data_IF_555580579688
#
_entry.id   IF_555580579688
#
_cell.length_a   1.000
_cell.length_b   1.000
_cell.length_c   1.000
_cell.angle_alpha   90.00
_cell.angle_beta   90.00
_cell.angle_gamma   90.00
#
_symmetry.space_group_name_H-M   'P 1'
#
loop_
_entity.id
_entity.type
_entity.pdbx_description
1 polymer ?
#
# COMPACT_ATOMS: atom_id res chain seq x y z
N UNK A 1 -4.83 10.77 4.17
CA UNK A 1 -6.00 10.93 3.54
C UNK A 1 -6.10 10.01 2.90
N UNK A 2 -7.12 8.76 2.66
CA UNK A 2 -7.33 7.75 1.22
C UNK A 2 -8.45 7.97 0.64
N UNK A 3 -8.62 8.43 -0.41
CA UNK A 3 -10.04 8.46 -0.82
C UNK A 3 -9.80 7.04 -2.13
N UNK A 4 -11.21 6.05 -1.63
CA UNK A 4 -11.10 4.98 -3.28
C UNK A 4 -12.50 5.23 -3.58
N UNK A 5 -12.92 4.98 -4.63
CA UNK A 5 -14.20 5.16 -5.37
C UNK A 5 -14.48 3.92 -6.32
N UNK A 6 -15.53 3.40 -6.23
CA UNK A 6 -15.41 2.20 -7.74
C UNK A 6 -14.49 1.57 -7.53
N UNK A 7 -14.03 1.08 -6.50
CA UNK A 7 -12.77 0.25 -6.76
C UNK A 7 -13.22 -1.57 -6.62
N UNK A 8 -13.23 -2.02 -7.97
CA UNK A 8 -13.80 -3.32 -8.53
C UNK A 8 -12.11 -4.40 -8.27
N UNK A 9 -12.33 -5.32 -8.32
CA UNK A 9 -11.31 -6.75 -8.82
C UNK A 9 -11.25 -7.97 -8.73
N UNK A 10 -11.12 -8.26 -10.14
CA UNK A 10 -11.65 -9.50 -10.39
C UNK A 10 -10.42 -10.37 -10.48
N UNK A 11 -10.83 -11.69 -10.53
CA UNK A 11 -9.60 -12.68 -10.41
C UNK A 11 -10.26 -13.36 -11.28
N UNK A 12 -9.86 -13.89 -12.99
CA UNK A 12 -10.67 -14.25 -13.96
C UNK A 12 -12.23 -13.55 -14.33
N UNK A 13 -13.04 -14.93 -13.73
CA UNK A 13 -14.43 -14.87 -13.67
C UNK A 13 -14.72 -14.10 -12.20
N UNK A 14 -14.30 -14.37 -11.13
CA UNK A 14 -14.70 -13.88 -9.68
C UNK A 14 -14.51 -12.38 -9.47
N UNK A 15 -15.69 -11.70 -9.24
CA UNK A 15 -15.41 -10.41 -8.63
C UNK A 15 -15.65 -10.47 -7.32
N UNK A 16 -14.39 -10.22 -6.72
CA UNK A 16 -13.81 -10.03 -5.49
C UNK A 16 -14.14 -8.87 -4.93
N UNK A 17 -13.73 -7.70 -5.13
CA UNK A 17 -14.26 -6.15 -4.97
C UNK A 17 -15.27 -5.71 -5.81
N UNK A 18 -16.31 -5.64 -5.21
CA UNK A 18 -17.73 -5.11 -5.87
C UNK A 18 -18.18 -3.77 -6.24
N UNK A 19 -17.06 -2.69 -6.40
CA UNK A 19 -17.59 -1.04 -6.46
C UNK A 19 -17.40 -0.66 -4.54
N UNK A 20 -15.84 -0.75 -4.37
CA UNK A 20 -15.70 -0.69 -2.79
C UNK A 20 -15.66 1.09 -2.79
N UNK A 21 -16.09 1.56 -1.98
CA UNK A 21 -16.27 3.04 -1.76
C UNK A 21 -15.33 3.34 -0.30
N UNK A 22 -14.19 4.11 -0.31
CA UNK A 22 -14.01 4.04 1.22
C UNK A 22 -13.46 5.49 1.29
N UNK A 23 -13.21 6.48 2.44
CA UNK A 23 -12.65 7.56 2.86
C UNK A 23 -11.96 7.28 4.15
N UNK A 24 -10.80 7.82 4.26
CA UNK A 24 -10.42 7.46 5.56
C UNK A 24 -9.38 9.25 5.89
N UNK A 25 -9.46 9.62 6.57
CA UNK A 25 -9.03 11.26 7.21
C UNK A 25 -7.87 11.04 7.64
N UNK A 26 -7.04 12.22 7.83
CA UNK A 26 -5.69 11.89 8.65
C UNK A 26 -5.73 11.83 9.85
N UNK A 27 -4.87 10.88 10.69
CA UNK A 27 -4.95 10.54 11.87
C UNK A 27 -6.34 9.52 12.23
N UNK A 28 -6.85 8.81 11.46
CA UNK A 28 -8.11 7.93 11.98
C UNK A 28 -7.25 6.80 11.66
N UNK A 29 -8.02 5.74 12.46
CA UNK A 29 -7.69 3.77 12.27
C UNK A 29 -9.07 3.52 12.23
N UNK A 30 -8.42 2.87 11.05
CA UNK A 30 -9.60 2.22 10.07
C UNK A 30 -9.64 0.21 10.23
N UNK A 31 -10.61 -0.32 10.41
CA UNK A 31 -10.36 -1.60 10.54
C UNK A 31 -11.01 -2.37 9.71
N UNK A 32 -10.39 -3.24 9.03
CA UNK A 32 -11.42 -3.90 7.75
C UNK A 32 -12.09 -5.20 8.03
N UNK A 33 -13.32 -5.66 8.49
CA UNK A 33 -13.44 -6.58 9.07
C UNK A 33 -14.57 -7.26 7.65
N UNK A 34 -14.59 -8.82 7.90
CA UNK A 34 -15.37 -9.44 7.07
C UNK A 34 -14.92 -11.05 7.59
N UNK A 35 -15.68 -11.90 6.67
CA UNK A 35 -15.55 -13.84 6.28
C UNK A 35 -14.09 -14.07 5.69
N UNK A 36 -13.59 -15.15 5.61
CA UNK A 36 -12.60 -15.28 5.25
C UNK A 36 -12.86 -15.60 3.83
N UNK A 37 -12.09 -15.04 2.64
CA UNK A 37 -11.91 -14.59 1.32
C UNK A 37 -12.84 -13.90 1.09
N UNK A 38 -13.57 -12.87 1.54
CA UNK A 38 -14.07 -11.65 1.46
C UNK A 38 -13.42 -10.70 1.04
N UNK A 39 -12.25 -10.43 0.43
CA UNK A 39 -11.56 -9.90 -0.63
C UNK A 39 -10.69 -8.69 0.06
N UNK A 40 -10.43 -8.74 1.64
CA UNK A 40 -10.28 -7.83 3.25
C UNK A 40 -8.88 -7.71 2.28
N UNK A 41 -7.89 -8.53 2.16
CA UNK A 41 -6.42 -8.59 1.78
C UNK A 41 -6.17 -7.95 0.36
N UNK A 42 -7.17 -8.02 -0.62
CA UNK A 42 -7.20 -7.84 -1.99
C UNK A 42 -7.68 -6.07 -1.89
N UNK A 43 -8.47 -5.94 -0.76
CA UNK A 43 -8.65 -4.06 -0.36
C UNK A 43 -7.33 -3.73 0.11
N UNK A 44 -6.88 -4.08 0.84
CA UNK A 44 -5.66 -4.03 1.35
C UNK A 44 -4.28 -3.51 0.82
N UNK A 45 -3.96 -4.36 -0.21
CA UNK A 45 -2.56 -4.63 -1.46
C UNK A 45 -3.34 -3.45 -2.37
N UNK A 46 -4.16 -3.15 -3.03
CA UNK A 46 -4.78 -2.22 -4.15
C UNK A 46 -4.99 -0.83 -2.98
N UNK A 47 -5.11 -0.57 -1.48
CA UNK A 47 -5.04 0.57 -0.85
C UNK A 47 -3.60 1.12 -0.56
N UNK A 48 -2.80 -0.09 -0.30
CA UNK A 48 -1.03 -0.35 -0.12
C UNK A 48 -0.84 0.33 -1.20
N UNK A 49 -0.99 0.19 -2.38
CA UNK A 49 -0.49 -0.07 -4.52
C UNK A 49 0.39 -1.14 -4.33
N UNK A 50 -0.29 -2.30 -4.16
CA UNK A 50 0.95 -3.55 -3.85
C UNK A 50 0.11 -4.06 -5.38
N UNK A 51 -1.29 -4.08 -5.42
CA UNK A 51 -2.00 -4.50 -6.55
C UNK A 51 -2.54 -3.20 -7.06
N UNK A 52 -3.30 -3.17 -8.41
CA UNK A 52 -4.14 -2.82 -9.47
C UNK A 52 -5.39 -3.44 -9.12
N UNK A 53 -6.57 -2.04 -8.96
CA UNK A 53 -8.05 -2.24 -9.19
C UNK A 53 -8.22 -2.97 -10.88
N UNK A 54 -9.18 -3.75 -11.21
CA UNK A 54 -9.46 -3.88 -12.77
C UNK A 54 -9.83 -2.70 -12.87
N UNK A 55 -9.63 -2.19 -14.29
CA UNK A 55 -9.76 -1.13 -14.74
C UNK A 55 -11.35 -1.00 -14.93
N UNK A 56 -11.58 0.47 -14.64
CA UNK A 56 -12.54 0.58 -14.78
C UNK A 56 -12.87 1.87 -15.11
N UNK A 57 -13.33 3.19 -15.68
CA UNK A 57 -13.61 4.50 -16.42
C UNK A 57 -13.93 5.20 -15.02
N UNK A 58 -14.32 4.82 -14.23
CA UNK A 58 -14.85 5.39 -13.08
C UNK A 58 -14.23 5.70 -11.79
N UNK A 59 -13.26 4.20 -11.62
CA UNK A 59 -12.52 4.04 -10.47
C UNK A 59 -11.45 5.40 -9.99
N UNK A 60 -11.30 6.01 -8.96
CA UNK A 60 -10.59 6.35 -8.31
C UNK A 60 -9.61 5.77 -6.98
N UNK A 61 -8.48 5.99 -6.32
CA UNK A 61 -8.01 5.92 -5.87
C UNK A 61 -6.71 6.85 -5.48
N UNK A 62 -7.55 8.26 -4.36
CA UNK A 62 -6.50 9.55 -4.22
C UNK A 62 -5.55 8.78 -2.72
N UNK A 63 -4.40 8.95 -2.63
CA UNK A 63 -3.57 9.05 -1.39
C UNK A 63 -3.04 10.15 -1.19
N UNK A 64 -3.57 10.81 0.05
CA UNK A 64 -2.56 12.26 -0.58
C UNK A 64 -2.92 13.43 -1.08
N UNK A 65 -4.00 13.22 -1.73
CA UNK A 65 -4.23 13.94 -3.40
C UNK A 65 -3.93 13.68 -4.23
N UNK A 66 -3.27 12.70 -4.26
CA UNK A 66 -2.50 11.75 -5.71
C UNK A 66 -2.94 11.07 -5.93
N UNK A 67 -3.77 10.55 -7.32
CA UNK A 67 -4.53 9.71 -8.04
C UNK A 67 -3.67 8.66 -8.22
N UNK A 68 -3.20 7.30 -7.60
CA UNK A 68 -1.97 6.86 -7.63
C UNK A 68 -2.49 5.63 -8.97
N UNK A 69 -3.52 5.81 -8.79
CA UNK A 69 -4.20 4.82 -10.55
C UNK A 69 -3.43 5.37 -11.69
N UNK A 70 -3.25 6.63 -11.91
CA UNK A 70 -2.67 7.23 -13.05
C UNK A 70 -1.05 7.32 -12.89
N UNK A 71 -0.67 6.79 -12.47
CA UNK A 71 0.82 6.56 -11.90
C UNK A 71 1.59 5.89 -12.36
N UNK A 72 2.17 5.87 -13.48
CA UNK A 72 3.67 4.14 -13.99
C UNK A 72 4.23 4.31 -12.90
N UNK A 73 4.54 2.52 -12.98
CA UNK A 73 5.03 2.19 -12.08
C UNK A 73 6.39 2.28 -11.47
N UNK A 74 6.90 3.06 -12.27
CA UNK A 74 7.88 3.98 -11.37
C UNK A 74 7.79 4.87 -10.26
N UNK A 75 7.04 6.20 -10.77
CA UNK A 75 6.41 6.75 -10.31
C UNK A 75 5.31 6.41 -9.06
N UNK A 76 5.07 4.99 -9.05
CA UNK A 76 4.07 4.53 -8.07
C UNK A 76 4.77 3.53 -6.86
N UNK A 77 6.11 3.60 -7.42
CA UNK A 77 7.29 3.04 -6.56
C UNK A 77 7.87 4.26 -5.66
N UNK A 78 8.00 4.67 -6.25
CA UNK A 78 8.70 6.01 -5.58
C UNK A 78 7.46 6.46 -4.86
N UNK A 79 6.56 7.12 -4.85
CA UNK A 79 5.27 7.16 -4.16
C UNK A 79 4.59 6.08 -2.77
N UNK A 80 5.17 4.87 -3.34
CA UNK A 80 4.82 4.10 -2.04
C UNK A 80 6.12 4.02 -0.82
N UNK A 81 6.86 4.15 -1.70
CA UNK A 81 8.44 4.13 -1.17
C UNK A 81 8.48 5.23 0.28
N UNK A 82 7.65 6.33 -0.21
CA UNK A 82 7.50 7.86 0.53
C UNK A 82 6.61 7.91 1.35
N UNK A 83 5.69 7.42 1.02
CA UNK A 83 4.27 7.49 1.50
C UNK A 83 3.53 6.33 2.57
N UNK A 84 4.03 5.07 2.12
CA UNK A 84 3.62 4.30 2.76
C UNK A 84 4.28 3.17 3.77
N UNK A 85 3.83 2.57 4.81
CA UNK A 85 4.21 1.61 5.50
C UNK A 85 3.57 0.15 5.75
N UNK A 86 4.11 -0.98 5.40
CA UNK A 86 3.44 -1.74 5.87
C UNK A 86 3.85 -2.95 7.26
N UNK A 87 2.66 -3.24 7.55
CA UNK A 87 3.17 -4.80 8.66
C UNK A 87 2.29 -5.97 8.19
N UNK A 88 3.46 -6.73 7.76
CA UNK A 88 2.53 -8.48 7.09
C UNK A 88 2.80 -9.17 7.96
N UNK A 89 1.63 -10.07 8.14
CA UNK A 89 1.66 -11.57 8.68
C UNK A 89 2.86 -11.78 8.96
N UNK A 90 3.58 -12.40 7.93
CA UNK A 90 5.21 -12.98 7.91
C UNK A 90 6.03 -11.78 7.71
N UNK A 91 6.97 -11.87 8.03
CA UNK A 91 8.52 -10.90 9.04
C UNK A 91 8.93 -10.53 6.68
N UNK A 92 8.50 -11.32 5.95
CA UNK A 92 9.06 -10.72 4.88
C UNK A 92 10.93 -10.26 4.56
N UNK A 93 11.52 -10.58 5.62
CA UNK A 93 12.71 -9.97 5.62
C UNK A 93 13.71 -11.10 4.37
N UNK A 94 14.54 -10.49 4.11
CA UNK A 94 15.54 -10.86 2.90
C UNK A 94 16.74 -11.48 3.40
N UNK A 95 16.79 -13.11 3.45
CA UNK A 95 18.11 -13.68 3.82
C UNK A 95 19.21 -13.62 3.86
N UNK A 96 19.29 -13.06 2.37
CA UNK A 96 20.75 -12.57 2.25
C UNK A 96 21.55 -11.08 2.87
N UNK A 97 20.49 -10.42 3.51
CA UNK A 97 20.81 -9.42 4.40
C UNK A 97 20.77 -9.85 5.88
N UNK A 98 21.72 -8.97 6.77
CA UNK A 98 21.72 -8.96 7.96
C UNK A 98 20.37 -8.00 8.40
N UNK A 99 20.02 -8.23 9.91
CA UNK A 99 18.90 -7.51 10.22
C UNK A 99 18.95 -6.24 10.19
N UNK A 100 19.80 -5.52 10.68
CA UNK A 100 20.51 -3.73 10.04
C UNK A 100 19.78 -3.74 8.81
N UNK A 101 20.40 -4.39 7.51
CA UNK A 101 20.68 -4.19 6.37
C UNK A 101 18.99 -4.28 6.06
N UNK A 102 18.48 -5.19 6.42
CA UNK A 102 16.91 -5.55 6.15
C UNK A 102 15.77 -4.38 6.51
N UNK A 103 16.00 -3.72 8.01
CA UNK A 103 15.88 -2.67 8.29
C UNK A 103 15.77 -1.37 7.62
N UNK A 104 16.83 -1.04 7.37
CA UNK A 104 17.77 0.18 6.57
C UNK A 104 17.12 0.21 4.68
N UNK A 105 17.19 -1.14 4.08
CA UNK A 105 16.24 -1.25 2.53
C UNK A 105 15.42 -0.22 2.25
N UNK A 106 14.26 -0.21 3.22
CA UNK A 106 13.33 1.33 2.69
C UNK A 106 13.62 2.60 2.57
N UNK A 107 14.68 2.81 3.29
CA UNK A 107 15.78 4.47 3.19
C UNK A 107 16.83 3.93 1.91
N UNK A 108 17.42 3.46 2.02
CA UNK A 108 18.25 2.98 0.48
C UNK A 108 17.36 2.64 -0.84
N UNK A 109 15.99 2.37 -0.85
CA UNK A 109 15.83 3.00 -2.09
C UNK A 109 15.34 4.09 -2.15
N UNK A 110 15.00 4.76 -1.31
CA UNK A 110 14.70 6.20 -1.12
C UNK A 110 16.46 7.40 -1.46
N UNK A 111 17.55 6.54 -1.46
CA UNK A 111 18.51 7.65 -2.16
C UNK A 111 19.40 7.95 -0.47
N UNK A 112 19.18 7.22 0.34
CA UNK A 112 19.66 7.44 1.89
C UNK A 112 21.02 6.24 1.95
N UNK A 113 22.06 6.68 1.52
CA UNK A 113 22.99 5.78 1.49
C UNK A 113 23.83 5.70 2.75
N UNK A 114 23.51 6.39 3.62
CA UNK A 114 24.34 6.58 5.21
C UNK A 114 23.44 5.60 6.02
N UNK A 115 23.51 4.76 7.02
CA UNK A 115 23.32 4.06 8.01
C UNK A 115 22.98 4.59 8.86
N UNK A 116 23.60 5.49 9.65
CA UNK A 116 24.04 7.02 10.53
C UNK A 116 22.80 7.93 10.48
N UNK A 117 22.36 7.60 8.93
CA UNK A 117 21.52 8.80 8.99
C UNK A 117 19.79 8.19 8.59
N UNK A 118 20.01 6.72 9.69
CA UNK A 118 18.27 6.70 8.92
C UNK A 118 18.06 6.99 10.56
N UNK A 119 17.17 7.50 10.72
CA UNK A 119 16.13 7.63 11.72
C UNK A 119 15.12 6.76 12.30
N UNK A 120 14.83 6.41 13.16
CA UNK A 120 13.90 5.62 13.41
C UNK A 120 12.80 6.58 14.59
N UNK A 121 12.00 7.49 13.50
CA UNK A 121 11.08 8.18 14.46
C UNK A 121 9.61 7.18 14.97
N UNK A 122 10.10 6.22 16.15
CA UNK A 122 8.91 5.25 16.62
C UNK A 122 8.79 6.39 17.53
N UNK A 123 7.23 6.72 17.11
CA UNK A 123 6.56 7.25 18.27
C UNK A 123 5.93 6.28 18.61
N UNK A 124 5.94 6.06 20.21
CA UNK A 124 4.96 4.68 20.82
C UNK A 124 4.10 5.52 21.71
#
# INVERSE_FOLDING_TARGET
>A
MILAKNIHKFYDQLEVLKGVDLHITKGEIVSIVGASGAGKTTLLQILGTLDRPTSNENSSLLINGEDVLKMNDKALSRFRNLNLGFIFQFHQLLPEFTALENVCIPAFIAGKNNYLKVRFDVEI
#
